data_IF_853316787649
#
_entry.id   IF_853316787649
#
_cell.length_a   1.000
_cell.length_b   1.000
_cell.length_c   1.000
_cell.angle_alpha   90.00
_cell.angle_beta   90.00
_cell.angle_gamma   90.00
#
_symmetry.space_group_name_H-M   'P 1'
#
loop_
_entity.id
_entity.type
_entity.pdbx_description
1 polymer ?
#
# COMPACT_ATOMS: atom_id res chain seq x y z
N UNK A 1 1.95 10.61 10.23
CA UNK A 1 1.50 8.89 10.92
C UNK A 1 2.10 8.81 12.66
N UNK A 2 1.09 8.61 13.19
CA UNK A 2 0.88 8.60 14.33
C UNK A 2 0.54 7.07 15.02
N UNK A 3 1.15 6.33 15.98
CA UNK A 3 0.93 4.98 16.06
C UNK A 3 0.51 5.05 17.76
N UNK A 4 -0.61 4.99 18.14
CA UNK A 4 -0.95 4.37 19.91
C UNK A 4 -0.97 3.24 20.36
N UNK A 5 0.12 2.74 21.00
CA UNK A 5 -0.08 1.00 21.65
C UNK A 5 -0.46 1.36 22.94
N UNK A 6 -1.18 -0.02 23.23
CA UNK A 6 -1.86 -0.20 24.50
C UNK A 6 -0.75 0.41 25.60
N UNK A 7 -1.90 0.95 26.69
CA UNK A 7 -0.53 1.29 27.85
C UNK A 7 0.09 0.63 28.81
N UNK A 8 1.39 1.03 29.00
CA UNK A 8 2.07 0.14 29.13
C UNK A 8 3.34 -0.71 27.77
N UNK A 9 2.61 -0.49 27.10
CA UNK A 9 3.75 -1.77 25.96
C UNK A 9 4.30 -0.13 25.27
N UNK A 10 5.48 -0.67 24.47
CA UNK A 10 6.48 -0.02 23.66
C UNK A 10 6.75 -0.38 22.60
N UNK A 11 7.04 0.57 21.46
CA UNK A 11 7.37 -0.23 19.95
C UNK A 11 8.91 -0.81 19.93
N UNK A 12 9.81 -0.33 21.22
CA UNK A 12 10.90 -0.88 21.26
C UNK A 12 10.79 -2.75 22.65
N UNK A 13 10.06 -3.12 22.91
CA UNK A 13 9.36 -4.30 23.01
C UNK A 13 9.89 -5.49 23.00
N UNK A 14 9.98 -6.75 23.36
CA UNK A 14 10.23 -7.91 22.14
C UNK A 14 9.58 -8.82 23.38
N UNK A 15 8.61 -9.56 22.44
CA UNK A 15 8.23 -9.22 21.02
C UNK A 15 7.68 -8.24 20.53
N UNK A 16 7.66 -7.30 19.48
CA UNK A 16 7.34 -5.68 19.21
C UNK A 16 5.74 -5.84 19.29
N UNK A 17 5.07 -4.96 20.55
CA UNK A 17 3.67 -4.95 20.25
C UNK A 17 2.61 -4.96 18.90
N UNK A 18 1.80 -5.27 18.79
CA UNK A 18 0.60 -4.42 17.76
C UNK A 18 0.12 -3.51 18.06
N UNK A 19 0.05 -2.20 17.35
CA UNK A 19 -0.33 -1.17 17.80
C UNK A 19 -2.34 -1.16 17.93
N UNK A 20 -2.74 -0.58 19.10
CA UNK A 20 -3.79 -0.67 19.20
C UNK A 20 -4.93 0.23 17.87
N UNK A 21 -3.90 1.64 17.33
CA UNK A 21 -4.47 2.15 16.17
C UNK A 21 -2.89 3.08 15.76
N UNK A 22 -3.57 2.41 14.03
CA UNK A 22 -2.21 3.38 13.11
C UNK A 22 -3.28 5.03 12.59
N UNK A 23 -2.81 6.18 12.72
CA UNK A 23 -3.16 7.23 12.08
C UNK A 23 -3.19 7.64 10.87
N UNK A 24 -3.20 7.30 10.17
CA UNK A 24 -2.70 7.53 8.67
C UNK A 24 -3.67 9.17 8.43
N UNK A 25 -2.72 9.79 7.88
CA UNK A 25 -2.91 11.11 6.91
C UNK A 25 -3.81 10.76 5.57
N UNK A 26 -4.70 10.86 5.11
CA UNK A 26 -5.18 11.24 3.81
C UNK A 26 -5.62 12.55 3.20
N UNK A 27 -4.64 13.02 2.53
CA UNK A 27 -4.85 14.57 1.77
C UNK A 27 -6.59 14.85 1.20
N UNK A 28 -6.80 14.07 0.82
CA UNK A 28 -8.11 13.55 -0.30
C UNK A 28 -9.70 13.28 1.00
N UNK A 29 -9.06 13.00 1.90
CA UNK A 29 -10.51 12.25 2.72
C UNK A 29 -11.36 13.49 2.70
N UNK A 30 -12.79 12.87 2.59
CA UNK A 30 -13.74 14.02 2.52
C UNK A 30 -14.89 13.01 3.29
N UNK A 31 -14.60 12.18 4.43
CA UNK A 31 -15.78 11.08 5.44
C UNK A 31 -15.73 12.23 6.82
N UNK A 32 -16.03 11.97 7.77
CA UNK A 32 -16.54 12.66 8.80
C UNK A 32 -14.98 12.45 9.92
N UNK A 33 -14.48 13.72 10.10
CA UNK A 33 -13.57 13.77 10.81
C UNK A 33 -13.54 12.79 12.05
N UNK A 34 -12.13 12.41 12.53
CA UNK A 34 -12.10 11.25 13.95
C UNK A 34 -11.87 12.19 15.01
N UNK A 35 -10.89 13.16 14.78
CA UNK A 35 -10.05 14.10 15.85
C UNK A 35 -10.73 15.71 15.03
N UNK A 36 -11.42 15.93 15.91
CA UNK A 36 -11.90 17.55 15.67
C UNK A 36 -10.38 18.54 14.88
N UNK A 37 -9.50 18.42 15.04
CA UNK A 37 -7.82 19.08 15.16
C UNK A 37 -7.50 19.06 13.36
N UNK A 38 -7.50 17.39 12.51
CA UNK A 38 -7.18 17.53 11.82
C UNK A 38 -8.19 16.06 11.07
N UNK A 39 -9.14 16.97 9.97
CA UNK A 39 -10.10 15.75 9.52
C UNK A 39 -9.30 15.27 8.36
N UNK A 40 -8.43 14.98 8.06
CA UNK A 40 -7.11 14.07 6.81
C UNK A 40 -7.15 13.05 7.49
N UNK A 41 -7.11 12.91 9.16
CA UNK A 41 -6.44 12.18 10.20
C UNK A 41 -7.04 10.28 10.16
N UNK A 42 -7.09 9.68 10.07
CA UNK A 42 -7.97 8.13 9.63
C UNK A 42 -7.71 7.47 10.49
N UNK A 43 -7.72 6.56 12.00
CA UNK A 43 -7.95 5.50 12.31
C UNK A 43 -7.59 3.88 11.37
N UNK A 44 -6.96 3.58 11.57
CA UNK A 44 -6.66 2.73 11.38
C UNK A 44 -6.19 1.23 12.25
N UNK A 45 -7.09 0.25 12.62
CA UNK A 45 -7.16 -0.65 13.61
C UNK A 45 -6.87 -2.05 12.88
N UNK A 46 -6.09 -3.03 14.02
CA UNK A 46 -6.13 -4.22 13.60
C UNK A 46 -6.96 -5.17 13.32
N UNK A 47 -7.17 -6.00 11.98
CA UNK A 47 -8.02 -6.72 11.12
C UNK A 47 -7.37 -8.21 11.23
N UNK A 48 -8.90 -9.18 12.34
CA UNK A 48 -8.36 -10.33 12.55
C UNK A 48 -8.86 -11.35 11.26
N UNK A 49 -7.55 -12.02 10.56
CA UNK A 49 -8.30 -12.94 9.64
C UNK A 49 -8.26 -14.22 10.15
N UNK A 50 -8.82 -15.27 10.03
CA UNK A 50 -8.71 -16.76 10.45
C UNK A 50 -7.56 -17.12 8.95
N UNK A 51 -6.82 -17.97 8.99
CA UNK A 51 -6.20 -18.69 8.17
C UNK A 51 -7.04 -20.08 7.62
N UNK A 52 -7.26 -20.62 6.34
CA UNK A 52 -7.64 -22.12 6.04
C UNK A 52 -6.93 -22.76 6.43
N UNK A 53 -6.22 -22.82 7.33
CA UNK A 53 -5.71 -24.23 8.07
C UNK A 53 -6.50 -24.84 8.67
N UNK A 54 -6.67 -26.18 9.28
CA UNK A 54 -7.41 -26.98 9.91
C UNK A 54 -7.32 -26.29 11.39
N UNK A 55 -5.87 -25.93 11.82
CA UNK A 55 -5.62 -25.36 13.02
C UNK A 55 -6.53 -23.91 13.54
N UNK A 56 -7.43 -23.44 12.74
CA UNK A 56 -8.75 -22.51 13.12
C UNK A 56 -7.32 -21.60 13.45
N UNK A 57 -6.08 -21.05 13.43
CA UNK A 57 -5.19 -20.20 13.44
C UNK A 57 -5.87 -18.79 13.10
N UNK A 58 -6.17 -17.61 14.10
CA UNK A 58 -5.96 -16.18 13.67
C UNK A 58 -5.09 -15.42 13.82
N UNK A 59 -4.98 -14.72 12.38
CA UNK A 59 -3.69 -13.73 12.15
C UNK A 59 -4.32 -12.34 12.39
N UNK A 60 -3.83 -11.55 13.47
CA UNK A 60 -4.17 -10.34 13.88
C UNK A 60 -3.12 -9.65 13.09
N UNK A 61 -3.31 -8.31 12.47
CA UNK A 61 -2.64 -7.62 11.75
C UNK A 61 -2.97 -6.10 11.57
N UNK A 62 -2.35 -5.06 10.92
CA UNK A 62 -2.73 -3.44 10.70
C UNK A 62 -2.73 -3.81 9.37
N UNK A 63 -3.92 -3.14 8.74
CA UNK A 63 -4.24 -3.56 7.30
C UNK A 63 -3.57 -2.63 6.46
N UNK A 64 -2.34 -2.43 6.65
CA UNK A 64 -1.82 -1.31 6.11
C UNK A 64 -0.04 -2.24 5.58
N UNK A 65 0.51 -1.58 4.34
CA UNK A 65 1.77 -2.39 3.77
C UNK A 65 2.23 -1.17 2.99
N UNK A 66 3.74 -1.04 2.80
CA UNK A 66 4.65 0.21 2.10
C UNK A 66 3.57 -0.33 0.56
N UNK A 67 3.77 0.91 0.04
CA UNK A 67 3.39 1.21 -1.62
C UNK A 67 4.16 1.88 -2.21
N UNK A 68 5.55 1.39 -2.05
CA UNK A 68 6.46 2.24 -3.05
C UNK A 68 6.93 1.51 -3.97
N UNK A 69 6.37 0.41 -4.25
CA UNK A 69 6.72 -1.05 -5.11
C UNK A 69 5.50 -2.23 -5.18
N UNK A 70 5.11 -2.19 -6.32
CA UNK A 70 4.17 -2.76 -6.43
C UNK A 70 4.11 -4.12 -7.83
N UNK A 71 3.58 -5.42 -7.63
CA UNK A 71 3.43 -5.96 -9.20
C UNK A 71 2.37 -5.12 -9.96
N UNK A 72 2.65 -5.16 -10.95
CA UNK A 72 1.77 -4.83 -12.68
C UNK A 72 0.27 -5.17 -12.20
N UNK A 73 0.21 -6.10 -11.84
CA UNK A 73 -1.20 -6.46 -11.59
C UNK A 73 -2.34 -5.83 -11.28
N UNK A 74 -1.46 -5.27 -9.61
CA UNK A 74 -2.33 -4.52 -8.34
C UNK A 74 -2.39 -3.40 -9.24
N UNK A 75 -1.95 -2.65 -10.19
CA UNK A 75 -1.89 -1.39 -11.21
C UNK A 75 -3.05 -1.11 -11.60
N UNK A 76 -3.54 -2.41 -12.20
CA UNK A 76 -5.06 -2.21 -12.72
C UNK A 76 -5.98 -1.05 -12.20
N UNK A 77 -6.61 -0.21 -12.91
CA UNK A 77 -7.45 0.39 -12.47
C UNK A 77 -6.81 1.91 -11.58
N UNK A 78 -5.24 1.75 -11.48
CA UNK A 78 -4.49 3.10 -10.91
C UNK A 78 -3.88 4.12 -12.01
N UNK A 79 -4.50 5.42 -12.09
CA UNK A 79 -3.73 6.16 -12.64
C UNK A 79 -2.52 6.92 -12.31
N UNK A 80 -1.60 6.90 -13.21
CA UNK A 80 -0.51 7.62 -13.06
C UNK A 80 -0.59 9.28 -13.78
N UNK A 81 0.02 10.29 -13.02
CA UNK A 81 -0.11 11.30 -13.84
C UNK A 81 -0.23 12.69 -13.37
N UNK A 82 -0.32 13.94 -13.92
CA UNK A 82 -0.29 15.11 -13.19
C UNK A 82 -1.83 15.17 -12.22
N UNK A 83 -2.07 15.79 -11.38
CA UNK A 83 -3.57 15.45 -10.75
C UNK A 83 -3.34 13.92 -9.72
N UNK A 84 -3.24 12.73 -10.18
CA UNK A 84 -2.98 11.47 -10.12
C UNK A 84 -2.54 11.42 -8.40
N UNK A 85 -3.05 10.23 -7.46
CA UNK A 85 -2.31 9.89 -6.45
C UNK A 85 -0.45 9.71 -6.69
N UNK A 86 -0.62 9.22 -7.76
CA UNK A 86 1.19 9.34 -8.28
C UNK A 86 1.58 9.59 -9.70
N UNK A 87 2.84 10.77 -9.37
CA UNK A 87 3.14 11.33 -10.53
C UNK A 87 3.95 10.36 -10.97
N UNK A 88 4.49 9.88 -10.75
CA UNK A 88 5.49 9.11 -11.83
C UNK A 88 5.94 7.63 -11.06
N UNK A 89 5.96 7.17 -12.03
CA UNK A 89 6.16 5.17 -12.01
C UNK A 89 7.07 4.74 -12.62
N UNK A 90 8.18 4.26 -12.17
CA UNK A 90 9.40 3.08 -12.73
C UNK A 90 8.93 2.03 -12.83
N UNK A 91 8.49 1.33 -14.19
CA UNK A 91 8.66 -0.01 -14.27
C UNK A 91 9.32 -0.91 -14.61
N UNK A 92 9.94 -1.98 -13.95
CA UNK A 92 10.75 -2.76 -13.70
C UNK A 92 10.07 -3.90 -14.56
N UNK A 93 10.42 -4.67 -15.68
CA UNK A 93 9.92 -5.75 -16.56
C UNK A 93 10.91 -7.14 -15.87
N UNK A 94 11.57 -6.72 -14.93
CA UNK A 94 11.96 -8.24 -14.37
C UNK A 94 12.80 -8.64 -14.99
N UNK A 95 13.15 -10.41 -15.53
CA UNK A 95 14.37 -11.01 -16.39
C UNK A 95 13.95 -11.14 -17.04
N UNK A 96 14.54 -11.42 -17.91
CA UNK A 96 14.22 -11.22 -20.04
C UNK A 96 12.88 -11.99 -20.04
N UNK A 97 13.05 -13.44 -19.56
CA UNK A 97 11.66 -14.17 -20.07
C UNK A 97 9.94 -13.54 -19.30
N UNK A 98 9.70 -12.49 -18.13
CA UNK A 98 8.96 -11.93 -17.50
C UNK A 98 7.93 -12.07 -18.74
N UNK A 99 8.00 -11.10 -20.03
CA UNK A 99 6.60 -11.53 -20.93
C UNK A 99 6.56 -12.24 -21.38
N UNK A 100 7.54 -13.34 -22.04
CA UNK A 100 7.28 -14.78 -22.33
C UNK A 100 6.31 -15.24 -21.51
N UNK A 101 6.35 -15.07 -19.94
CA UNK A 101 5.73 -16.26 -18.66
C UNK A 101 4.20 -15.36 -18.72
N UNK A 102 4.32 -13.76 -19.15
CA UNK A 102 3.18 -12.79 -18.15
C UNK A 102 2.74 -12.19 -19.55
N UNK A 103 2.28 -12.70 -21.17
CA UNK A 103 1.99 -11.84 -21.98
C UNK A 103 1.15 -10.55 -21.77
N UNK A 104 1.39 -9.27 -22.03
CA UNK A 104 0.69 -8.07 -22.03
C UNK A 104 0.48 -7.57 -20.58
N UNK A 105 1.40 -8.28 -19.67
CA UNK A 105 1.53 -7.72 -18.35
C UNK A 105 2.24 -5.87 -18.46
N UNK A 106 3.36 -6.13 -19.13
CA UNK A 106 4.36 -4.59 -19.67
C UNK A 106 2.86 -3.77 -20.46
N UNK A 107 2.24 -4.54 -20.89
CA UNK A 107 0.58 -3.58 -21.46
C UNK A 107 0.44 -3.00 -20.55
N UNK A 108 -0.36 -3.45 -19.72
CA UNK A 108 -1.00 -3.22 -18.74
C UNK A 108 -0.83 -2.42 -18.07
N UNK A 109 0.80 -2.37 -17.19
CA UNK A 109 1.82 -1.64 -16.72
C UNK A 109 1.71 0.17 -17.32
N UNK A 110 1.68 -0.06 -18.80
CA UNK A 110 1.91 1.00 -19.62
C UNK A 110 0.77 1.85 -19.70
N UNK A 111 -0.36 1.46 -20.20
CA UNK A 111 -1.48 2.03 -20.17
C UNK A 111 -2.02 2.19 -19.33
N UNK A 112 -1.63 1.86 -17.68
CA UNK A 112 -2.49 2.44 -16.57
C UNK A 112 -1.73 4.11 -16.31
N UNK A 113 -0.41 4.19 -17.09
CA UNK A 113 0.27 5.49 -17.01
C UNK A 113 -0.17 6.31 -17.66
N UNK A 114 -0.34 7.76 -18.01
CA UNK A 114 -0.60 8.77 -18.79
C UNK A 114 0.41 9.09 -19.01
N UNK A 115 1.83 8.30 -19.43
CA UNK A 115 3.14 9.08 -19.69
C UNK A 115 3.29 9.56 -20.81
N UNK A 116 3.61 10.93 -20.50
CA UNK A 116 3.90 12.12 -21.83
C UNK A 116 4.84 12.10 -22.05
N UNK A 117 6.20 10.85 -21.83
CA UNK A 117 7.47 10.93 -21.24
C UNK A 117 7.96 9.68 -21.21
N UNK A 118 8.62 8.78 -22.25
CA UNK A 118 9.52 7.80 -22.09
C UNK A 118 11.03 8.22 -21.79
N UNK A 119 11.71 7.64 -20.11
CA UNK A 119 13.32 7.55 -20.22
C UNK A 119 13.30 6.02 -19.89
N UNK A 120 14.40 5.86 -21.12
CA UNK A 120 14.88 4.22 -20.87
C UNK A 120 16.31 4.20 -20.16
N UNK A 121 16.06 3.73 -19.31
CA UNK A 121 16.96 3.57 -18.44
C UNK A 121 17.86 2.30 -18.72
N UNK A 122 19.22 2.55 -19.34
CA UNK A 122 20.09 1.97 -19.43
C UNK A 122 20.70 1.30 -18.36
N UNK A 123 20.67 0.32 -17.70
CA UNK A 123 21.72 -0.91 -16.79
C UNK A 123 22.90 -0.58 -17.89
#
# INVERSE_FOLDING_TARGET
MDVVYKDGCRPSDDPAPLPDVVFVRFPGYKGPPYVNRDPTLVPIVPVSRSTECTCQCKRLQVPLRLAWGTTIHKCQGMNVGVGEAFRYVVIHPGKHDFEAKNPGALFCGIVTSKISRWRRYRS
#
